data_IF_270745245963
#
_entry.id   IF_270745245963
#
_cell.length_a   1.000
_cell.length_b   1.000
_cell.length_c   1.000
_cell.angle_alpha   90.00
_cell.angle_beta   90.00
_cell.angle_gamma   90.00
#
_symmetry.space_group_name_H-M   'P 1'
#
loop_
_entity.id
_entity.type
_entity.pdbx_description
1 polymer ?
#
# COMPACT_ATOMS: atom_id res chain seq x y z
N UNK A 1 -11.66 1.75 -17.87
CA UNK A 1 -13.00 1.61 -18.08
C UNK A 1 -13.98 1.49 -17.30
N UNK A 2 -14.51 2.41 -17.24
CA UNK A 2 -15.83 2.35 -15.97
C UNK A 2 -16.73 1.38 -15.94
N UNK A 3 -17.12 0.49 -15.26
CA UNK A 3 -18.12 -0.33 -15.27
C UNK A 3 -19.67 0.18 -15.79
N UNK A 4 -20.38 -0.64 -16.64
CA UNK A 4 -21.22 -0.29 -17.49
C UNK A 4 -22.08 0.51 -16.24
N UNK A 5 -22.57 -0.63 -15.04
CA UNK A 5 -23.69 -0.56 -13.79
C UNK A 5 -23.68 1.00 -13.23
N UNK A 6 -22.14 1.31 -13.05
CA UNK A 6 -21.71 2.51 -12.52
C UNK A 6 -21.83 4.10 -13.38
N UNK A 7 -21.42 3.62 -15.23
CA UNK A 7 -22.05 4.71 -15.75
C UNK A 7 -23.18 5.27 -16.07
N UNK A 8 -23.66 4.21 -16.05
CA UNK A 8 -25.50 4.54 -16.33
C UNK A 8 -26.54 5.13 -15.02
N UNK A 9 -25.75 4.95 -13.83
CA UNK A 9 -25.93 5.80 -12.29
C UNK A 9 -25.68 6.80 -12.27
N UNK A 10 -24.52 7.34 -12.78
CA UNK A 10 -23.58 8.59 -13.10
C UNK A 10 -24.91 9.33 -14.10
N UNK A 11 -25.17 8.64 -15.50
CA UNK A 11 -25.89 9.27 -16.22
C UNK A 11 -27.27 9.77 -15.77
N UNK A 12 -28.33 9.35 -14.76
CA UNK A 12 -29.16 10.05 -14.01
C UNK A 12 -29.14 10.71 -12.92
N UNK A 13 -28.24 10.83 -12.34
CA UNK A 13 -27.66 12.23 -11.60
C UNK A 13 -27.99 13.18 -12.36
N UNK A 14 -28.51 14.66 -11.16
CA UNK A 14 -28.05 15.68 -10.98
C UNK A 14 -27.27 16.40 -11.04
N UNK A 15 -26.79 17.82 -11.67
CA UNK A 15 -25.53 18.46 -11.37
C UNK A 15 -25.27 18.41 -10.00
N UNK A 16 -25.69 19.06 -9.12
CA UNK A 16 -25.42 18.92 -7.77
C UNK A 16 -25.06 17.20 -6.83
N UNK A 17 -25.45 16.53 -7.09
CA UNK A 17 -24.96 14.93 -7.15
C UNK A 17 -23.69 15.16 -7.55
N UNK A 18 -23.61 14.74 -8.76
CA UNK A 18 -22.29 14.75 -9.90
C UNK A 18 -21.03 15.70 -9.21
N UNK A 19 -21.19 16.81 -8.65
CA UNK A 19 -20.37 17.59 -8.09
C UNK A 19 -19.97 16.88 -6.52
N UNK A 20 -21.06 16.62 -5.95
CA UNK A 20 -20.41 15.77 -4.69
C UNK A 20 -19.75 14.52 -4.49
N UNK A 21 -20.37 13.77 -5.84
CA UNK A 21 -19.83 12.47 -6.47
C UNK A 21 -18.48 12.79 -6.42
N UNK A 22 -18.10 13.82 -7.68
CA UNK A 22 -16.53 14.39 -7.82
C UNK A 22 -15.68 14.42 -6.62
N UNK A 23 -15.76 15.13 -5.90
CA UNK A 23 -15.50 15.75 -4.69
C UNK A 23 -15.12 14.24 -4.14
N UNK A 24 -15.93 13.26 -3.60
CA UNK A 24 -16.03 12.02 -2.88
C UNK A 24 -14.97 11.39 -4.00
N UNK A 25 -14.89 10.88 -5.27
CA UNK A 25 -14.02 10.19 -5.91
C UNK A 25 -12.45 11.17 -6.02
N UNK A 26 -12.25 11.95 -5.70
CA UNK A 26 -11.41 12.27 -5.17
C UNK A 26 -10.48 12.17 -4.05
N UNK A 27 -11.24 12.96 -3.23
CA UNK A 27 -11.14 12.23 -1.81
C UNK A 27 -10.82 10.94 -1.91
N UNK A 28 -11.42 9.80 -2.32
CA UNK A 28 -11.05 8.30 -2.24
C UNK A 28 -9.74 8.23 -3.01
N UNK A 29 -9.61 9.04 -4.29
CA UNK A 29 -8.08 8.80 -4.92
C UNK A 29 -7.19 8.96 -4.10
N UNK A 30 -7.14 10.32 -3.44
CA UNK A 30 -5.96 10.28 -2.37
C UNK A 30 -5.90 9.78 -1.92
N UNK A 31 -6.88 9.68 -0.80
CA UNK A 31 -6.70 8.26 0.11
C UNK A 31 -5.96 7.14 -0.27
N UNK A 32 -6.66 6.44 -1.20
CA UNK A 32 -5.95 5.28 -2.28
C UNK A 32 -4.49 5.44 -2.59
N UNK A 33 -4.27 6.46 -3.08
CA UNK A 33 -2.76 6.65 -3.69
C UNK A 33 -1.66 7.56 -2.22
N UNK A 34 -2.14 7.42 -1.13
CA UNK A 34 -1.38 7.74 -0.02
C UNK A 34 -0.43 6.04 0.50
N UNK A 35 0.54 6.11 1.24
CA UNK A 35 1.57 4.62 1.46
C UNK A 35 0.75 4.13 2.68
N UNK A 36 0.85 3.24 2.98
CA UNK A 36 0.50 2.53 4.31
C UNK A 36 1.01 3.73 5.82
N UNK A 37 0.74 3.56 6.76
CA UNK A 37 0.74 4.32 7.65
C UNK A 37 2.00 3.56 8.30
N UNK A 38 3.14 3.42 9.26
CA UNK A 38 3.57 3.26 10.10
C UNK A 38 3.03 2.25 10.96
N UNK A 39 1.61 2.59 11.56
CA UNK A 39 1.21 1.61 12.60
C UNK A 39 0.42 0.30 12.13
N UNK A 40 0.52 0.63 10.33
CA UNK A 40 -0.36 -0.37 9.59
C UNK A 40 0.76 -1.46 8.92
N UNK A 41 2.15 -1.32 9.25
CA UNK A 41 3.31 -1.92 8.55
C UNK A 41 3.94 -2.90 10.15
N UNK A 42 4.49 -4.01 9.81
CA UNK A 42 5.05 -4.87 10.52
C UNK A 42 6.16 -4.26 11.83
N UNK A 43 5.51 -4.24 13.45
CA UNK A 43 6.77 -3.74 14.11
C UNK A 43 8.02 -4.94 14.34
N UNK A 44 7.14 -6.18 14.49
CA UNK A 44 8.59 -7.07 14.77
C UNK A 44 9.73 -7.70 14.12
N UNK A 45 9.87 -6.58 13.18
CA UNK A 45 10.89 -6.73 11.84
C UNK A 45 11.95 -5.31 12.28
N UNK A 46 13.17 -5.70 12.44
CA UNK A 46 14.09 -4.59 12.45
C UNK A 46 14.45 -4.21 10.94
N UNK A 47 14.00 -2.84 10.96
CA UNK A 47 14.46 -1.92 9.86
C UNK A 47 15.50 -1.17 9.49
N UNK A 48 15.90 -1.48 8.95
CA UNK A 48 17.48 -0.61 8.37
C UNK A 48 17.35 0.25 7.86
N UNK A 49 16.55 0.45 6.52
CA UNK A 49 16.54 1.92 5.59
C UNK A 49 14.84 1.84 5.08
N UNK A 50 14.28 2.82 4.82
CA UNK A 50 13.05 3.27 4.61
C UNK A 50 12.65 3.86 2.87
N UNK A 51 12.04 3.56 2.23
CA UNK A 51 12.16 4.54 0.99
C UNK A 51 10.52 4.57 0.73
N UNK A 52 10.22 5.76 0.14
CA UNK A 52 8.86 5.85 -0.45
C UNK A 52 8.97 6.47 -1.77
N UNK A 53 7.52 5.82 -2.21
CA UNK A 53 7.52 6.01 -3.50
C UNK A 53 6.12 6.18 -4.50
N UNK A 54 5.53 7.15 -4.37
CA UNK A 54 4.11 6.79 -4.38
C UNK A 54 3.45 6.07 -3.69
N UNK A 55 2.38 5.51 -3.71
CA UNK A 55 1.36 4.95 -2.72
C UNK A 55 2.82 3.63 -2.17
N UNK A 56 3.92 3.33 -2.72
CA UNK A 56 4.57 2.45 -2.08
C UNK A 56 5.24 2.79 -1.03
N UNK A 57 5.76 1.69 0.28
CA UNK A 57 6.51 2.43 1.36
C UNK A 57 7.53 1.26 0.88
N UNK A 58 8.27 1.16 0.85
CA UNK A 58 10.03 0.05 0.75
C UNK A 58 10.40 0.02 1.88
N UNK A 59 10.90 -0.96 3.13
CA UNK A 59 11.59 -1.19 4.05
C UNK A 59 12.97 -2.29 3.69
N UNK A 60 13.98 -1.99 3.86
CA UNK A 60 15.11 -3.09 4.23
C UNK A 60 15.20 -3.65 5.62
N UNK A 61 14.45 -4.72 5.83
CA UNK A 61 14.11 -5.30 6.87
C UNK A 61 14.95 -6.53 6.80
N UNK A 62 15.28 -7.10 8.42
CA UNK A 62 15.61 -8.33 8.74
C UNK A 62 14.41 -9.53 9.42
N UNK A 63 14.27 -10.03 8.81
CA UNK A 63 13.40 -10.78 9.27
C UNK A 63 13.69 -12.48 10.29
N UNK A 64 13.41 -12.10 11.78
CA UNK A 64 13.75 -13.94 12.17
C UNK A 64 12.68 -14.81 12.18
N UNK A 65 13.03 -15.77 11.83
CA UNK A 65 12.12 -17.29 11.74
C UNK A 65 11.61 -18.03 12.83
N UNK A 66 11.88 -17.34 14.12
CA UNK A 66 11.42 -18.23 14.92
C UNK A 66 12.26 -18.86 15.77
N UNK A 67 12.26 -19.68 16.93
CA UNK A 67 13.25 -20.76 18.01
C UNK A 67 13.90 -21.45 17.26
N UNK A 68 13.69 -21.91 16.18
CA UNK A 68 14.77 -23.51 15.76
C UNK A 68 15.30 -22.78 14.70
N UNK A 69 15.98 -21.62 14.30
CA UNK A 69 16.34 -20.69 12.98
C UNK A 69 18.18 -21.00 13.94
N UNK A 70 18.97 -21.35 13.17
CA UNK A 70 20.64 -20.91 13.33
C UNK A 70 20.87 -20.37 13.01
N UNK A 71 20.33 -19.42 12.07
CA UNK A 71 21.30 -17.83 11.52
C UNK A 71 20.27 -16.85 11.61
N UNK A 72 19.21 -15.92 12.53
CA UNK A 72 18.56 -15.47 12.76
C UNK A 72 18.76 -14.30 12.94
N UNK A 73 18.57 -13.08 13.02
CA UNK A 73 17.50 -12.76 11.98
C UNK A 73 18.11 -12.86 10.57
N UNK A 74 17.19 -13.54 9.78
CA UNK A 74 17.50 -13.39 8.13
C UNK A 74 17.61 -12.18 7.50
N UNK A 75 18.38 -11.92 6.31
CA UNK A 75 18.68 -10.35 5.71
C UNK A 75 19.66 -9.65 5.97
N UNK A 76 19.68 -8.19 5.58
CA UNK A 76 18.89 -7.67 4.68
C UNK A 76 17.85 -7.98 3.75
N UNK A 77 16.57 -7.49 3.64
CA UNK A 77 16.18 -7.61 2.51
C UNK A 77 15.21 -6.72 2.40
N UNK A 78 14.49 -6.34 1.02
CA UNK A 78 13.47 -5.28 0.65
C UNK A 78 12.14 -6.26 1.00
N UNK A 79 11.36 -5.00 1.03
CA UNK A 79 9.94 -5.45 1.08
C UNK A 79 8.97 -4.40 0.75
N UNK A 80 8.06 -4.21 -0.30
CA UNK A 80 7.27 -3.19 -0.78
C UNK A 80 6.32 -3.35 -0.13
N UNK A 81 5.56 -2.29 0.62
CA UNK A 81 4.39 -2.53 1.31
C UNK A 81 3.24 -1.44 0.45
N UNK A 82 2.09 -1.69 0.25
CA UNK A 82 0.84 -0.75 -0.71
C UNK A 82 -0.22 -0.75 -0.05
N UNK A 83 -1.12 0.03 0.06
CA UNK A 83 -2.90 -0.35 0.42
C UNK A 83 -3.43 -0.84 -0.53
N UNK A 84 -3.93 -1.39 -0.36
CA UNK A 84 -4.87 -1.63 -1.57
C UNK A 84 -6.52 -2.76 -0.85
N UNK A 85 -7.41 -2.54 -1.46
CA UNK A 85 -8.94 -2.62 -0.74
C UNK A 85 -9.12 -2.30 1.11
N UNK A 86 -8.31 -1.02 1.31
CA UNK A 86 -8.20 -0.92 2.72
C UNK A 86 -7.32 -1.93 3.56
N UNK A 87 -6.68 -3.01 3.03
CA UNK A 87 -5.59 -3.76 3.94
C UNK A 87 -4.20 -3.29 3.13
N UNK A 88 -3.81 -3.47 4.05
CA UNK A 88 -2.03 -3.18 3.56
C UNK A 88 -1.27 -4.65 3.08
N UNK A 89 -1.11 -4.67 2.18
CA UNK A 89 -0.82 -5.55 1.47
C UNK A 89 1.64 -5.63 1.47
N UNK A 90 2.12 -6.34 1.35
CA UNK A 90 3.62 -6.71 1.46
C UNK A 90 4.26 -7.82 0.00
N UNK A 91 4.93 -7.66 -0.55
CA UNK A 91 5.77 -8.53 -1.51
C UNK A 91 7.47 -8.03 -0.90
N UNK A 92 8.04 -9.29 -1.04
CA UNK A 92 9.56 -9.62 -1.32
C UNK A 92 9.91 -9.46 -2.34
N UNK A 93 11.30 -8.44 -2.23
CA UNK A 93 11.54 -8.11 -3.06
C UNK A 93 12.93 -8.50 -3.08
N UNK A 94 13.69 -8.84 -2.22
CA UNK A 94 14.93 -9.90 -2.32
C UNK A 94 16.02 -8.52 -1.69
N UNK A 95 17.85 -8.74 -2.27
CA UNK A 95 18.70 -7.91 -1.92
C UNK A 95 18.81 -6.77 -2.36
N UNK A 96 18.33 -6.59 -3.51
CA UNK A 96 18.58 -5.10 -3.91
C UNK A 96 17.23 -4.82 -4.83
N UNK A 97 16.64 -3.48 -4.17
CA UNK A 97 16.06 -2.91 -4.74
C UNK A 97 16.47 -1.81 -6.08
N UNK A 98 15.66 -2.82 -7.12
CA UNK A 98 16.32 -2.11 -8.71
C UNK A 98 15.30 -1.02 -8.53
N UNK A 99 15.66 0.30 -9.30
CA UNK A 99 15.37 1.25 -9.00
C UNK A 99 14.60 1.19 -10.58
#
# INVERSE_FOLDING_TARGET
MIPKNIRSALEHQDLPALHEIRELVEHIIEERAKPPREEDLPANREVLKVKTSGSMTFRLERVSCGKNCKGCPHGPYWYGYWREAGKTRSKYIGKNLKQ
#
